data_IF_652603307775
#
_entry.id   IF_652603307775
#
_cell.length_a   1.000
_cell.length_b   1.000
_cell.length_c   1.000
_cell.angle_alpha   90.00
_cell.angle_beta   90.00
_cell.angle_gamma   90.00
#
_symmetry.space_group_name_H-M   'P 1'
#
loop_
_entity.id
_entity.type
_entity.pdbx_description
1 polymer ?
#
# COMPACT_ATOMS: atom_id res chain seq x y z
N UNK A 1 -10.24 -12.10 -5.01
CA UNK A 1 -10.73 -11.42 -3.33
C UNK A 1 -10.03 -10.21 -2.60
N UNK A 2 -8.51 -10.34 -2.73
CA UNK A 2 -7.97 -9.63 -2.32
C UNK A 2 -7.36 -8.27 -2.40
N UNK A 3 -7.54 -8.06 -3.65
CA UNK A 3 -7.52 -6.74 -4.04
C UNK A 3 -8.74 -5.84 -3.63
N UNK A 4 -9.76 -6.62 -3.72
CA UNK A 4 -10.77 -6.34 -2.92
C UNK A 4 -11.15 -5.58 -1.86
N UNK A 5 -10.62 -6.09 -1.21
CA UNK A 5 -10.54 -6.24 0.50
C UNK A 5 -9.80 -4.79 0.47
N UNK A 6 -8.42 -5.28 -0.23
CA UNK A 6 -7.80 -4.17 -0.07
C UNK A 6 -8.13 -2.36 -0.17
N UNK A 7 -9.07 -2.65 -1.59
CA UNK A 7 -9.58 -1.17 -2.16
C UNK A 7 -10.41 -0.64 -1.28
N UNK A 8 -11.16 -1.76 -0.43
CA UNK A 8 -12.34 -1.46 0.89
C UNK A 8 -11.44 -0.94 2.11
N UNK A 9 -10.22 -1.59 2.37
CA UNK A 9 -9.55 -1.35 3.20
C UNK A 9 -9.33 0.26 2.85
N UNK A 10 -8.25 0.61 2.22
CA UNK A 10 -7.84 2.20 1.62
C UNK A 10 -8.97 2.87 1.95
N UNK A 11 -10.31 2.97 1.16
CA UNK A 11 -11.28 3.30 0.77
C UNK A 11 -11.95 3.56 2.57
N UNK A 12 -12.00 3.00 3.51
CA UNK A 12 -12.38 3.04 4.84
C UNK A 12 -11.04 3.69 6.01
N UNK A 13 -10.09 3.70 5.83
CA UNK A 13 -8.91 4.09 6.70
C UNK A 13 -8.75 5.86 5.89
N UNK A 14 -8.93 6.27 4.79
CA UNK A 14 -9.17 7.30 4.16
C UNK A 14 -10.44 8.25 4.90
N UNK A 15 -11.77 7.24 4.94
CA UNK A 15 -12.82 8.15 5.22
C UNK A 15 -12.71 8.39 7.04
N UNK A 16 -12.11 7.20 7.49
CA UNK A 16 -11.79 7.31 9.19
C UNK A 16 -10.45 8.73 9.36
N UNK A 17 -9.68 9.11 8.67
CA UNK A 17 -8.88 9.95 8.44
C UNK A 17 -9.79 11.17 8.60
N UNK A 18 -10.66 11.47 7.73
CA UNK A 18 -11.16 12.42 8.10
C UNK A 18 -12.05 13.08 8.37
N UNK A 19 -12.58 11.88 9.40
CA UNK A 19 -13.75 11.60 10.53
C UNK A 19 -12.82 12.18 11.86
N UNK A 20 -11.72 11.35 12.17
CA UNK A 20 -10.98 11.66 13.02
C UNK A 20 -10.32 12.90 13.60
N UNK A 21 -10.24 13.45 14.60
CA UNK A 21 -9.90 15.06 15.62
C UNK A 21 -9.01 14.20 16.26
N UNK A 22 -8.87 13.35 16.84
CA UNK A 22 -7.50 13.10 17.76
C UNK A 22 -6.20 12.99 16.60
N UNK A 23 -5.25 13.63 16.89
CA UNK A 23 -3.71 13.53 16.04
C UNK A 23 -2.98 12.50 16.32
N UNK A 24 -3.20 11.87 17.66
CA UNK A 24 -2.61 10.16 17.88
C UNK A 24 -3.09 9.10 17.12
N UNK A 25 -4.69 9.34 17.27
CA UNK A 25 -5.14 8.38 16.33
C UNK A 25 -5.09 8.53 15.00
N UNK A 26 -4.67 9.72 14.25
CA UNK A 26 -5.12 9.94 13.20
C UNK A 26 -3.41 9.83 12.61
N UNK A 27 -2.75 10.03 13.63
CA UNK A 27 -0.90 9.39 12.85
C UNK A 27 -1.41 7.48 12.98
N UNK A 28 -1.80 7.16 13.65
CA UNK A 28 -2.06 5.46 13.64
C UNK A 28 -2.70 4.93 12.51
N UNK A 29 -3.71 5.96 12.22
CA UNK A 29 -4.62 5.77 10.46
C UNK A 29 -3.76 5.35 9.49
N UNK A 30 -3.07 7.47 9.77
CA UNK A 30 -1.79 7.17 8.37
C UNK A 30 -0.91 5.97 7.95
N UNK A 31 -0.27 5.57 9.23
CA UNK A 31 0.21 4.32 9.14
C UNK A 31 -0.37 2.88 8.57
N UNK A 32 -1.25 2.48 8.99
CA UNK A 32 -2.16 1.66 8.11
C UNK A 32 -2.53 2.03 6.51
N UNK A 33 -2.85 3.14 6.36
CA UNK A 33 -3.40 3.53 5.04
C UNK A 33 -1.81 2.81 4.30
N UNK A 34 -0.80 3.90 4.57
CA UNK A 34 0.50 3.62 4.18
C UNK A 34 0.76 2.25 4.20
N UNK A 35 0.65 1.34 4.93
CA UNK A 35 1.13 0.10 4.83
C UNK A 35 -0.03 -0.91 4.09
N UNK A 36 -1.17 -0.33 3.91
CA UNK A 36 -2.29 -1.24 3.10
C UNK A 36 -1.84 -0.96 1.53
N UNK A 37 -1.44 0.49 1.30
CA UNK A 37 -0.92 1.01 -0.01
C UNK A 37 0.17 0.04 -0.56
N UNK A 38 1.63 0.28 0.39
CA UNK A 38 2.29 -0.57 0.15
C UNK A 38 2.25 -1.89 -0.09
N UNK A 39 1.24 -2.59 -0.07
CA UNK A 39 0.73 -3.84 -0.55
C UNK A 39 0.84 -4.04 -1.82
N UNK A 40 0.69 -2.97 -2.31
CA UNK A 40 0.04 -2.65 -4.23
C UNK A 40 1.78 -2.92 -4.57
N UNK A 41 2.65 -3.20 -4.04
CA UNK A 41 3.84 -2.97 -5.08
C UNK A 41 4.08 -4.47 -5.54
N UNK A 42 3.64 -4.91 -6.61
CA UNK A 42 3.90 -6.02 -6.84
C UNK A 42 5.60 -6.10 -7.07
N UNK A 43 6.17 -7.10 -6.19
CA UNK A 43 7.90 -7.60 -6.58
C UNK A 43 8.24 -7.54 -7.95
N UNK A 44 7.48 -6.86 -8.84
CA UNK A 44 8.07 -6.61 -10.49
C UNK A 44 8.93 -5.82 -10.57
N UNK A 45 9.90 -5.31 -10.01
CA UNK A 45 11.31 -5.21 -10.54
C UNK A 45 12.36 -5.58 -9.86
N UNK A 46 12.47 -7.18 -9.69
CA UNK A 46 14.00 -8.02 -10.60
C UNK A 46 13.61 -8.34 -11.93
N UNK A 47 13.67 -7.82 -12.72
CA UNK A 47 14.25 -8.35 -14.38
C UNK A 47 15.62 -7.88 -14.39
N UNK A 48 16.31 -8.73 -13.92
CA UNK A 48 17.88 -8.76 -14.06
C UNK A 48 17.89 -9.22 -15.61
N UNK A 49 16.97 -8.86 -16.65
CA UNK A 49 17.64 -9.45 -17.63
C UNK A 49 19.11 -9.15 -18.52
N UNK A 50 20.16 -9.68 -17.52
CA UNK A 50 21.16 -9.46 -18.53
C UNK A 50 21.46 -10.70 -19.23
N UNK A 51 21.34 -10.36 -20.78
CA UNK A 51 21.38 -11.53 -21.90
C UNK A 51 22.78 -10.24 -22.24
N UNK A 52 23.69 -10.09 -21.80
CA UNK A 52 25.11 -9.79 -22.67
C UNK A 52 26.21 -10.86 -22.60
N UNK A 53 26.08 -11.91 -23.13
CA UNK A 53 27.26 -12.82 -23.31
C UNK A 53 27.19 -13.35 -24.78
N UNK A 54 27.80 -13.12 -25.55
CA UNK A 54 28.09 -13.64 -26.86
C UNK A 54 29.03 -14.67 -26.77
N UNK A 55 28.79 -16.05 -27.27
CA UNK A 55 29.92 -16.28 -28.42
C UNK A 55 30.16 -16.01 -29.94
#
# INVERSE_FOLDING_TARGET
>A
MERFIRNENIRHYRKLLEEERDEEKRNIIRKLLAEEEAKDVPASSERPNDKSKHP
#
